data_IF_809027229663
#
_entry.id   IF_809027229663
#
_cell.length_a   1.000
_cell.length_b   1.000
_cell.length_c   1.000
_cell.angle_alpha   90.00
_cell.angle_beta   90.00
_cell.angle_gamma   90.00
#
_symmetry.space_group_name_H-M   'P 1'
#
loop_
_entity.id
_entity.type
_entity.pdbx_description
1 polymer ?
#
# COMPACT_ATOMS: atom_id res chain seq x y z
N UNK A 1 12.98 -18.21 -15.99
CA UNK A 1 13.03 -17.04 -16.78
C UNK A 1 12.73 -16.46 -18.22
N UNK A 2 11.39 -15.48 -18.19
CA UNK A 2 10.64 -15.94 -19.62
C UNK A 2 11.58 -14.83 -20.61
N UNK A 3 12.29 -15.17 -21.59
CA UNK A 3 12.67 -14.44 -22.79
C UNK A 3 12.05 -13.25 -23.50
N UNK A 4 10.77 -13.17 -23.25
CA UNK A 4 10.30 -11.88 -23.04
C UNK A 4 10.71 -11.17 -21.95
N UNK A 5 10.70 -11.35 -20.85
CA UNK A 5 11.53 -10.27 -20.05
C UNK A 5 12.50 -9.54 -19.83
N UNK A 6 13.42 -10.53 -19.95
CA UNK A 6 14.74 -10.18 -20.84
C UNK A 6 15.08 -9.63 -22.04
N UNK A 7 14.28 -9.89 -23.16
CA UNK A 7 14.39 -8.89 -24.05
C UNK A 7 13.65 -7.64 -23.67
N UNK A 8 12.87 -6.98 -22.85
CA UNK A 8 12.40 -5.93 -22.22
C UNK A 8 13.07 -5.55 -21.50
N UNK A 9 13.66 -5.90 -20.46
CA UNK A 9 14.87 -5.20 -20.11
C UNK A 9 16.24 -4.95 -20.98
N UNK A 10 16.32 -5.24 -21.65
CA UNK A 10 17.68 -5.20 -23.17
C UNK A 10 17.17 -3.49 -23.58
N UNK A 11 15.89 -3.59 -23.86
CA UNK A 11 15.18 -2.69 -24.40
C UNK A 11 15.54 -1.52 -23.79
N UNK A 12 14.72 -1.07 -22.53
CA UNK A 12 14.65 -0.74 -21.62
C UNK A 12 16.03 -0.39 -21.18
N UNK A 13 17.12 -1.10 -21.30
CA UNK A 13 18.28 -0.45 -21.05
C UNK A 13 19.01 0.70 -22.51
N UNK A 14 18.26 -0.41 -23.32
CA UNK A 14 18.99 0.26 -24.72
C UNK A 14 18.55 1.90 -25.17
N UNK A 15 17.48 1.91 -25.04
CA UNK A 15 16.83 3.08 -25.05
C UNK A 15 16.75 4.72 -24.20
N UNK A 16 17.92 3.96 -23.24
CA UNK A 16 17.87 5.23 -22.01
C UNK A 16 16.92 5.42 -21.44
N UNK A 17 15.58 4.48 -20.86
CA UNK A 17 14.64 5.15 -20.21
C UNK A 17 14.76 5.27 -18.95
N UNK A 18 15.51 4.07 -18.19
CA UNK A 18 15.99 3.94 -17.31
C UNK A 18 17.13 4.61 -16.57
N UNK A 19 17.34 5.83 -15.42
CA UNK A 19 18.25 6.52 -15.11
C UNK A 19 18.74 5.49 -13.73
N UNK A 20 20.34 6.21 -13.37
CA UNK A 20 20.73 4.96 -12.09
C UNK A 20 19.77 5.06 -10.96
N UNK A 21 19.00 6.13 -10.72
CA UNK A 21 18.48 6.54 -9.74
C UNK A 21 16.82 5.20 -9.70
N UNK A 22 16.51 5.00 -11.33
CA UNK A 22 15.30 3.95 -11.34
C UNK A 22 15.68 2.92 -11.05
N UNK A 23 17.00 2.22 -11.33
CA UNK A 23 17.80 1.32 -11.05
C UNK A 23 17.97 0.72 -9.52
N UNK A 24 18.67 1.80 -8.99
CA UNK A 24 18.66 1.45 -7.22
C UNK A 24 17.27 1.53 -6.99
N UNK A 25 16.45 2.51 -7.21
CA UNK A 25 14.75 1.95 -6.70
C UNK A 25 13.95 0.67 -7.12
N UNK A 26 14.36 0.27 -8.20
CA UNK A 26 14.09 -0.73 -8.10
C UNK A 26 14.27 -2.18 -7.37
N UNK A 27 15.57 -2.46 -7.08
CA UNK A 27 16.04 -3.01 -6.06
C UNK A 27 15.78 -2.67 -4.86
N UNK A 28 15.60 -1.66 -4.60
CA UNK A 28 14.73 -1.38 -2.88
C UNK A 28 12.43 -1.81 -2.88
N UNK A 29 12.31 -2.18 -4.04
CA UNK A 29 11.03 -2.44 -4.17
C UNK A 29 10.69 -3.98 -3.75
N UNK A 30 9.41 -3.90 -2.66
CA UNK A 30 9.20 -5.63 -1.93
C UNK A 30 8.41 -5.98 -2.99
N UNK A 31 8.47 -6.85 -3.13
CA UNK A 31 7.92 -8.12 -3.88
C UNK A 31 6.96 -8.99 -3.19
N UNK A 32 6.70 -9.11 -1.30
CA UNK A 32 6.26 -9.79 -0.98
C UNK A 32 4.75 -9.38 -0.65
N UNK A 33 4.52 -8.25 -0.92
CA UNK A 33 2.92 -7.63 -0.88
C UNK A 33 2.35 -7.83 -1.89
N UNK A 34 1.29 -7.92 -0.91
CA UNK A 34 -0.23 -8.01 -2.51
C UNK A 34 -0.43 -7.48 -2.99
N UNK A 35 -1.18 -7.36 -4.30
CA UNK A 35 -2.05 -6.49 -4.63
C UNK A 35 -3.49 -6.31 -4.33
N UNK A 36 -3.53 -4.55 -3.97
CA UNK A 36 -4.35 -4.44 -3.13
C UNK A 36 -4.96 -2.99 -4.00
N UNK A 37 -6.08 -2.76 -4.29
CA UNK A 37 -6.42 -1.20 -4.77
C UNK A 37 -7.61 -0.32 -3.72
N UNK A 38 -7.98 0.78 -3.84
CA UNK A 38 -8.47 1.87 -3.00
C UNK A 38 -10.07 1.20 -2.86
N UNK A 39 -10.65 1.11 -1.32
CA UNK A 39 -11.74 0.64 -0.75
C UNK A 39 -11.57 -0.65 -0.37
N UNK A 40 -10.54 -1.57 -0.62
CA UNK A 40 -10.08 -2.99 0.04
C UNK A 40 -9.74 -2.31 1.39
N UNK A 41 -10.03 -3.36 2.34
CA UNK A 41 -10.10 -3.42 3.77
C UNK A 41 -8.88 -4.52 3.78
N UNK A 42 -7.68 -3.59 4.46
CA UNK A 42 -6.23 -4.35 4.64
C UNK A 42 -6.03 -4.32 6.22
N UNK A 43 -5.37 -5.31 6.37
CA UNK A 43 -4.55 -5.80 7.69
C UNK A 43 -3.19 -5.20 7.67
N UNK A 44 -2.69 -4.10 8.26
CA UNK A 44 -0.72 -3.83 8.20
C UNK A 44 -0.45 -4.35 9.41
N UNK A 45 0.06 -5.10 9.64
CA UNK A 45 1.10 -5.77 10.71
C UNK A 45 2.82 -4.73 10.81
N UNK A 46 2.92 -3.82 11.35
CA UNK A 46 4.01 -2.75 11.61
C UNK A 46 5.18 -3.11 12.54
N UNK A 47 6.06 -3.14 12.72
CA UNK A 47 7.26 -3.31 13.68
C UNK A 47 7.23 -1.80 14.37
N UNK A 48 6.98 -1.70 15.84
CA UNK A 48 7.21 -0.91 16.83
C UNK A 48 8.31 -1.05 17.46
N UNK A 49 8.79 -0.29 17.70
CA UNK A 49 10.51 -0.03 18.75
C UNK A 49 9.95 0.79 20.24
N UNK A 50 10.58 -0.34 21.08
CA UNK A 50 9.95 0.55 22.21
C UNK A 50 11.20 0.09 23.34
N UNK A 51 12.05 1.17 22.85
CA UNK A 51 13.66 1.11 23.77
C UNK A 51 14.16 -0.46 23.01
N UNK A 52 14.13 -1.21 24.37
CA UNK A 52 15.13 -2.28 23.68
C UNK A 52 14.00 -3.33 23.24
N UNK A 53 12.57 -3.18 23.04
CA UNK A 53 11.74 -4.56 22.98
C UNK A 53 11.28 -3.84 21.53
N UNK A 54 10.95 -4.62 20.67
CA UNK A 54 10.56 -4.61 19.24
C UNK A 54 8.78 -5.43 19.41
N UNK A 55 7.94 -4.53 19.24
CA UNK A 55 6.94 -5.60 18.99
C UNK A 55 5.82 -5.36 17.62
N UNK A 56 5.03 -6.18 17.13
CA UNK A 56 4.48 -6.36 15.86
C UNK A 56 2.65 -5.71 15.94
N UNK A 57 2.60 -4.63 15.78
CA UNK A 57 0.79 -4.20 15.34
C UNK A 57 0.08 -4.47 15.03
N UNK A 58 -1.09 -4.75 14.78
CA UNK A 58 -1.83 -4.86 13.56
C UNK A 58 -2.62 -3.63 13.41
N UNK A 59 -2.46 -3.08 12.31
CA UNK A 59 -3.69 -1.77 12.22
C UNK A 59 -5.01 -2.86 10.82
N UNK A 60 -5.68 -2.65 11.07
CA UNK A 60 -6.36 -3.22 10.35
C UNK A 60 -7.79 -1.73 9.97
N UNK A 61 -8.12 -1.72 8.36
CA UNK A 61 -8.95 -0.33 7.87
C UNK A 61 -9.15 -0.10 6.46
N UNK A 62 -9.56 0.56 5.87
CA UNK A 62 -10.42 0.70 4.84
C UNK A 62 -8.99 1.72 4.08
N UNK A 63 -8.56 1.15 2.88
CA UNK A 63 -7.97 2.31 1.91
C UNK A 63 -8.40 2.95 1.64
N UNK A 64 -8.22 4.61 1.92
CA UNK A 64 -8.50 5.43 1.22
C UNK A 64 -7.78 6.47 -0.09
N UNK A 65 -6.85 5.92 -0.01
CA UNK A 65 -5.82 6.37 -1.02
C UNK A 65 -4.67 5.97 -1.51
N UNK A 66 -4.23 5.71 -2.40
CA UNK A 66 -2.85 4.83 -3.05
C UNK A 66 -2.33 6.38 -3.80
N UNK A 67 -0.87 6.72 -3.49
CA UNK A 67 0.20 7.42 -3.78
C UNK A 67 1.19 7.01 -4.08
N UNK A 68 1.82 7.84 -5.24
CA UNK A 68 3.26 7.53 -5.67
C UNK A 68 3.34 6.18 -6.65
N UNK A 69 4.88 5.87 -6.40
CA UNK A 69 5.07 4.86 -7.84
C UNK A 69 6.43 4.49 -7.51
N UNK A 70 7.00 3.41 -7.60
CA UNK A 70 8.33 2.91 -7.27
C UNK A 70 8.76 2.57 -5.89
N UNK A 71 9.59 2.60 -5.62
CA UNK A 71 9.69 3.10 -3.67
C UNK A 71 9.46 4.07 -2.65
N UNK A 72 8.78 4.98 -3.50
CA UNK A 72 7.99 6.16 -3.12
C UNK A 72 6.29 6.20 -2.85
N UNK A 73 6.13 4.91 -3.29
CA UNK A 73 4.64 4.58 -2.98
C UNK A 73 4.13 4.00 -1.94
N UNK A 74 2.87 4.92 -1.64
CA UNK A 74 2.49 4.94 -0.45
C UNK A 74 0.76 4.80 -0.29
N UNK A 75 0.33 4.51 0.94
CA UNK A 75 -1.14 4.14 1.29
C UNK A 75 -1.78 4.63 2.63
N UNK A 76 -2.70 5.06 2.23
CA UNK A 76 -3.41 5.85 3.65
C UNK A 76 -4.52 4.62 3.92
N UNK A 77 -4.62 4.53 5.23
CA UNK A 77 -5.87 3.41 6.01
C UNK A 77 -6.26 4.00 7.08
N UNK A 78 -7.44 4.16 6.89
CA UNK A 78 -8.46 5.17 7.66
C UNK A 78 -9.25 3.86 8.22
N UNK A 79 -9.39 3.65 9.89
CA UNK A 79 -9.86 3.22 11.17
C UNK A 79 -10.74 3.81 11.59
N UNK A 80 -11.71 3.41 12.25
CA UNK A 80 -12.53 4.17 13.22
C UNK A 80 -12.98 2.71 14.32
N UNK A 81 -12.34 3.91 15.85
CA UNK A 81 -12.08 3.24 16.97
C UNK A 81 -12.61 4.16 17.97
N UNK A 82 -13.60 3.70 18.34
CA UNK A 82 -14.30 4.57 19.86
C UNK A 82 -14.83 5.54 19.40
N UNK A 83 -15.52 5.21 17.99
CA UNK A 83 -16.21 6.90 17.80
C UNK A 83 -15.50 7.52 16.96
N UNK A 84 -14.39 7.94 17.07
CA UNK A 84 -13.21 8.70 16.34
C UNK A 84 -12.64 8.02 15.01
N UNK A 85 -12.46 8.58 13.63
CA UNK A 85 -11.79 8.04 12.80
C UNK A 85 -10.31 8.25 12.73
N UNK A 86 -9.21 7.38 12.30
CA UNK A 86 -8.01 7.49 12.72
C UNK A 86 -7.10 7.59 11.25
N UNK A 87 -6.33 8.08 10.80
CA UNK A 87 -5.96 8.21 8.90
C UNK A 87 -4.36 7.68 9.44
N UNK A 88 -3.75 6.57 8.88
CA UNK A 88 -2.53 6.53 8.67
C UNK A 88 -2.04 6.36 7.80
N UNK A 89 -1.06 6.60 7.33
CA UNK A 89 0.26 6.99 5.68
C UNK A 89 0.70 5.66 6.40
N UNK A 90 0.78 4.91 5.41
CA UNK A 90 1.78 3.61 5.18
C UNK A 90 3.04 3.91 3.90
N UNK A 91 3.92 3.77 4.27
CA UNK A 91 4.81 3.28 3.06
C UNK A 91 4.75 1.77 2.22
N UNK A 92 4.55 1.48 1.21
CA UNK A 92 4.45 0.03 0.66
C UNK A 92 6.02 -0.46 1.43
N UNK A 93 7.01 -0.02 0.74
CA UNK A 93 8.59 -0.44 1.13
C UNK A 93 8.88 -0.52 1.99
N UNK A 94 8.06 0.23 2.87
CA UNK A 94 8.84 0.19 4.28
C UNK A 94 9.82 -1.03 5.07
N UNK A 95 10.64 -1.29 5.44
CA UNK A 95 11.35 -2.34 6.24
C UNK A 95 10.27 -2.40 7.86
N UNK A 96 9.77 -1.48 7.80
CA UNK A 96 8.73 -1.61 9.40
C UNK A 96 7.61 -2.12 9.27
N UNK A 97 7.24 -2.59 7.93
CA UNK A 97 6.14 -3.01 7.72
C UNK A 97 6.14 -4.29 7.73
N UNK A 98 5.66 -5.44 8.21
CA UNK A 98 6.27 -6.78 8.75
C UNK A 98 5.22 -7.92 7.34
N UNK A 99 3.93 -7.25 7.05
CA UNK A 99 3.65 -7.77 6.50
C UNK A 99 2.03 -7.24 6.18
N UNK A 100 1.34 -7.47 4.81
CA UNK A 100 -0.18 -6.40 4.69
C UNK A 100 -0.95 -7.60 4.17
N UNK A 101 -1.98 -7.95 4.49
CA UNK A 101 -3.02 -8.70 4.09
C UNK A 101 -4.30 -8.06 4.06
N UNK A 102 -4.68 -8.31 2.93
CA UNK A 102 -5.98 -7.47 2.29
C UNK A 102 -7.39 -9.32 3.05
N UNK A 103 -8.01 -8.41 3.53
CA UNK A 103 -8.92 -8.64 4.44
C UNK A 103 -10.62 -8.77 3.56
N UNK A 104 -10.55 -7.99 3.08
CA UNK A 104 -12.23 -7.75 1.90
C UNK A 104 -11.58 -7.12 0.76
N UNK A 105 -12.31 -7.75 -0.10
CA UNK A 105 -11.71 -6.71 -1.60
C UNK A 105 -13.37 -5.37 -1.86
N UNK A 106 -12.82 -4.53 -1.99
CA UNK A 106 -14.15 -3.47 -1.93
C UNK A 106 -13.76 -2.92 -3.41
N UNK A 107 -15.25 -2.66 -3.89
CA UNK A 107 -15.05 -1.72 -5.04
C UNK A 107 -16.10 -0.29 -5.46
N UNK A 108 -15.09 0.53 -5.42
CA UNK A 108 -15.73 1.85 -5.48
C UNK A 108 -14.98 2.81 -6.45
N UNK A 109 -15.98 3.44 -6.87
CA UNK A 109 -15.79 4.70 -8.26
C UNK A 109 -14.50 5.66 -8.04
N UNK A 110 -14.10 6.20 -6.61
CA UNK A 110 -12.99 6.83 -7.07
C UNK A 110 -12.11 6.78 -6.58
N UNK A 111 -11.13 7.44 -7.45
CA UNK A 111 -9.62 6.93 -6.89
C UNK A 111 -8.87 7.27 -5.36
N UNK A 112 -9.67 8.10 -4.58
CA UNK A 112 -9.71 8.20 -3.04
C UNK A 112 -10.78 8.58 -2.75
N UNK A 113 -10.75 8.39 -1.61
CA UNK A 113 -12.16 8.41 -0.75
C UNK A 113 -12.00 9.25 0.30
N UNK A 114 -11.83 10.75 -0.14
CA UNK A 114 -12.01 11.99 1.00
C UNK A 114 -13.01 12.19 1.42
N UNK A 115 -14.07 12.08 0.72
CA UNK A 115 -15.76 12.38 1.17
C UNK A 115 -15.72 11.59 2.48
N UNK A 116 -15.33 10.41 3.01
CA UNK A 116 -15.87 9.53 4.19
C UNK A 116 -15.22 10.48 5.32
N UNK A 117 -14.24 11.41 5.31
CA UNK A 117 -14.00 12.00 6.26
C UNK A 117 -14.98 13.24 7.01
N UNK A 118 -15.91 13.59 5.87
CA UNK A 118 -17.31 14.45 6.48
C UNK A 118 -18.52 13.66 7.31
N UNK A 119 -18.24 12.44 6.66
CA UNK A 119 -19.38 11.50 7.43
C UNK A 119 -19.78 10.84 8.74
N UNK A 120 -20.53 11.27 9.26
CA UNK A 120 -20.39 10.99 10.49
C UNK A 120 -21.62 9.02 10.31
N UNK A 121 -21.55 8.89 9.66
CA UNK A 121 -22.04 7.35 9.61
C UNK A 121 -20.66 6.76 8.92
N UNK A 122 -20.29 5.47 9.18
CA UNK A 122 -19.96 4.26 8.60
C UNK A 122 -19.97 4.21 6.91
N UNK A 123 -19.02 4.36 6.29
CA UNK A 123 -19.05 4.09 4.84
C UNK A 123 -18.54 2.61 4.65
N UNK A 124 -19.83 1.92 4.42
CA UNK A 124 -19.90 0.44 3.83
C UNK A 124 -19.88 0.28 2.52
N UNK A 125 -18.57 -0.12 2.09
CA UNK A 125 -17.99 -0.61 0.65
C UNK A 125 -18.49 -1.67 0.34
N UNK A 126 -18.78 -1.95 -1.06
CA UNK A 126 -19.23 -3.11 -1.04
C UNK A 126 -18.67 -3.59 -1.83
N UNK A 127 -18.51 -5.27 -1.85
CA UNK A 127 -17.08 -6.15 -1.95
C UNK A 127 -17.47 -6.51 -3.45
N UNK A 128 -16.38 -6.92 -3.56
CA UNK A 128 -15.70 -6.83 -5.15
C UNK A 128 -15.58 -8.56 -5.20
N UNK A 129 -16.23 -9.26 -5.87
CA UNK A 129 -15.77 -10.71 -6.75
C UNK A 129 -14.90 -10.52 -7.44
#
# INVERSE_FOLDING_TARGET
>A
MNLFMIMWVYIIERSGLMNLVDKVNAKSVRTDIPEFRVGDTVRVDYKIKEGKTERIQAYEGLVTAIKGGSISKSFTVRKKSGGVAVKRIFKVNSPLIDSITVVRKGMVRRAKLNFIDGMEKEYKVKERN
#
